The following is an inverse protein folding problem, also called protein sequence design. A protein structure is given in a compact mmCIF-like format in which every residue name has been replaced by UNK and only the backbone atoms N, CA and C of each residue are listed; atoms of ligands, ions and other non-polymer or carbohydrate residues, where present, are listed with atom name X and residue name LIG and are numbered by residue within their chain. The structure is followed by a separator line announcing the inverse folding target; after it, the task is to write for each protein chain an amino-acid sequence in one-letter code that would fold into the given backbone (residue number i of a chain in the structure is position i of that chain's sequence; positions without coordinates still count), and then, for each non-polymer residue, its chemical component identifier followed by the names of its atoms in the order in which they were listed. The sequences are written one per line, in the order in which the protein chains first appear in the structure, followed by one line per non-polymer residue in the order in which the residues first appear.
data_IF_440777783627
#
_entry.id   IF_440777783627
#
_cell.length_a   1.000
_cell.length_b   1.000
_cell.length_c   1.000
_cell.angle_alpha   90.00
_cell.angle_beta   90.00
_cell.angle_gamma   90.00
#
_symmetry.space_group_name_H-M   'P 1'
#
loop_
_entity.id
_entity.type
_entity.pdbx_description
1 polymer ?
#
# COMPACT_ATOMS: atom_id res chain seq x y z
N UNK A 1 -4.81 -44.36 43.06
CA UNK A 1 -4.72 -44.15 41.77
C UNK A 1 -5.54 -43.80 40.96
N UNK A 2 -6.90 -43.80 41.50
CA UNK A 2 -8.44 -43.91 39.99
C UNK A 2 -8.86 -42.33 39.91
N UNK A 3 -8.46 -41.48 40.94
CA UNK A 3 -7.85 -40.25 40.50
C UNK A 3 -7.46 -39.36 40.13
N UNK A 4 -6.26 -39.49 39.76
CA UNK A 4 -5.19 -38.98 39.29
C UNK A 4 -4.99 -39.47 37.66
N UNK A 5 -5.74 -40.35 37.05
CA UNK A 5 -5.52 -40.68 35.67
C UNK A 5 -6.95 -40.37 34.94
N UNK A 6 -7.51 -39.54 36.09
CA UNK A 6 -8.53 -39.00 35.14
C UNK A 6 -8.68 -37.49 34.89
N UNK A 7 -7.73 -36.69 35.83
CA UNK A 7 -7.39 -35.41 35.02
C UNK A 7 -6.68 -35.38 33.73
N UNK A 8 -5.73 -36.85 33.72
CA UNK A 8 -4.49 -36.72 32.54
C UNK A 8 -5.70 -36.88 31.26
N UNK A 9 -6.74 -37.56 30.92
CA UNK A 9 -7.45 -37.83 29.99
C UNK A 9 -8.08 -36.73 29.64
N UNK A 10 -8.38 -35.63 30.84
CA UNK A 10 -9.09 -34.10 30.30
C UNK A 10 -8.12 -33.43 29.87
N UNK A 11 -7.01 -33.63 29.83
CA UNK A 11 -6.11 -32.62 29.40
C UNK A 11 -5.79 -33.02 27.48
N UNK A 12 -5.81 -34.05 27.23
CA UNK A 12 -5.82 -34.60 25.97
C UNK A 12 -6.89 -33.77 24.96
N UNK A 13 -8.19 -33.46 25.66
CA UNK A 13 -9.45 -33.17 24.31
C UNK A 13 -9.38 -31.70 24.50
N UNK A 14 -8.61 -30.89 24.69
CA UNK A 14 -8.48 -29.26 24.75
C UNK A 14 -7.38 -28.34 23.84
N UNK A 15 -7.00 -28.81 22.92
CA UNK A 15 -6.10 -28.35 22.15
C UNK A 15 -6.90 -28.57 20.28
N UNK A 16 -8.03 -28.93 20.30
CA UNK A 16 -8.25 -29.23 18.66
C UNK A 16 -9.01 -27.77 18.31
N UNK A 17 -9.43 -27.14 18.71
CA UNK A 17 -9.83 -25.54 18.54
C UNK A 17 -8.74 -24.18 18.85
N UNK A 18 -7.64 -24.07 18.64
CA UNK A 18 -7.87 -22.66 17.04
C UNK A 18 -6.62 -23.14 16.33
N UNK A 19 -7.32 -23.68 14.94
CA UNK A 19 -6.47 -23.34 13.76
C UNK A 19 -7.43 -22.83 12.96
N UNK A 20 -8.75 -22.15 13.29
CA UNK A 20 -9.16 -21.20 11.93
C UNK A 20 -8.18 -20.35 11.38
N UNK A 21 -7.17 -21.20 10.38
CA UNK A 21 -6.61 -20.25 9.73
C UNK A 21 -7.58 -19.31 9.48
N UNK A 22 -7.00 -18.06 9.34
CA UNK A 22 -7.59 -16.93 8.90
C UNK A 22 -7.31 -17.04 7.35
N UNK A 23 -7.69 -18.30 6.62
CA UNK A 23 -8.04 -18.00 5.02
C UNK A 23 -8.69 -16.94 4.99
N UNK A 24 -7.97 -15.85 4.79
CA UNK A 24 -8.66 -14.67 4.16
C UNK A 24 -8.75 -14.98 2.36
N UNK A 25 -9.99 -15.78 2.60
CA UNK A 25 -11.01 -16.18 1.25
C UNK A 25 -10.60 -14.98 0.31
N UNK A 26 -9.79 -15.35 -0.66
CA UNK A 26 -10.05 -14.65 -2.02
C UNK A 26 -11.26 -13.36 -2.14
N UNK A 27 -11.12 -12.27 -2.03
CA UNK A 27 -12.09 -11.40 -2.22
C UNK A 27 -11.15 -10.78 -3.33
N UNK A 28 -11.37 -11.05 -4.74
CA UNK A 28 -10.79 -10.94 -5.90
C UNK A 28 -11.30 -9.36 -5.96
N UNK A 29 -11.26 -8.46 -4.87
CA UNK A 29 -11.80 -6.53 -5.24
C UNK A 29 -10.56 -6.41 -5.90
N UNK A 30 -10.53 -5.97 -7.04
CA UNK A 30 -9.59 -4.87 -8.07
C UNK A 30 -9.10 -3.57 -7.37
N UNK A 31 -8.55 -3.83 -6.03
CA UNK A 31 -7.91 -2.80 -5.23
C UNK A 31 -6.62 -2.56 -5.35
N UNK A 32 -5.74 -1.78 -5.37
CA UNK A 32 -4.39 -2.10 -4.93
C UNK A 32 -3.60 -2.57 -3.88
N UNK A 33 -3.44 -3.91 -4.13
CA UNK A 33 -2.50 -4.70 -3.17
C UNK A 33 -1.22 -4.80 -3.91
N UNK A 34 -0.91 -4.22 -4.52
CA UNK A 34 0.70 -3.51 -4.78
C UNK A 34 1.02 -2.54 -4.09
N UNK A 35 0.14 -1.43 -3.00
CA UNK A 35 0.25 -1.06 -1.93
C UNK A 35 0.44 -1.29 -0.48
N UNK A 36 0.73 -2.71 -0.55
CA UNK A 36 0.90 -3.22 0.88
C UNK A 36 2.53 -2.92 1.09
N UNK A 37 2.84 -2.98 2.44
CA UNK A 37 4.22 -2.94 3.10
C UNK A 37 5.31 -2.12 2.42
N UNK A 38 4.82 -0.51 1.88
CA UNK A 38 5.18 0.35 1.52
C UNK A 38 5.96 0.85 2.76
N UNK A 39 7.31 1.42 2.56
CA UNK A 39 8.23 1.43 3.46
C UNK A 39 8.81 2.96 3.61
N UNK A 40 8.72 3.79 2.28
CA UNK A 40 8.86 5.06 2.71
C UNK A 40 7.70 5.44 1.29
N UNK A 41 7.46 7.04 0.99
CA UNK A 41 7.03 7.97 0.51
C UNK A 41 7.85 9.33 0.17
N UNK A 42 8.51 9.47 -1.44
CA UNK A 42 8.79 10.63 -1.21
C UNK A 42 7.67 11.72 -2.27
N UNK A 43 7.61 12.58 -1.83
CA UNK A 43 6.85 13.93 -2.16
C UNK A 43 7.85 14.93 -3.70
N UNK A 44 7.64 14.95 -4.52
CA UNK A 44 8.66 15.37 -5.52
C UNK A 44 7.59 16.77 -6.28
N UNK A 45 8.83 17.68 -6.29
CA UNK A 45 7.99 18.95 -7.32
C UNK A 45 8.48 19.05 -8.13
N UNK A 46 8.95 19.41 -9.57
CA UNK A 46 9.37 19.86 -10.24
C UNK A 46 10.91 18.76 -10.26
N UNK A 47 11.09 17.62 -10.11
CA UNK A 47 11.98 16.50 -10.12
C UNK A 47 12.69 16.68 -8.76
N UNK A 48 12.37 17.26 -7.45
CA UNK A 48 13.16 17.67 -6.61
C UNK A 48 12.44 16.97 -5.65
N UNK A 49 13.18 16.51 -4.68
CA UNK A 49 12.37 15.41 -3.21
C UNK A 49 12.08 17.04 -2.48
N UNK A 50 10.89 17.04 -1.98
CA UNK A 50 10.20 18.09 -0.86
C UNK A 50 10.03 17.22 0.55
N UNK A 51 9.22 15.76 1.01
CA UNK A 51 8.97 16.00 1.84
C UNK A 51 9.32 13.85 1.76
N UNK A 52 10.00 13.21 2.72
CA UNK A 52 9.96 11.98 2.57
C UNK A 52 9.01 11.59 4.17
N UNK A 53 8.11 10.48 3.73
CA UNK A 53 7.36 9.70 5.04
C UNK A 53 8.03 8.37 4.83
N UNK A 54 8.58 8.25 6.01
CA UNK A 54 8.87 6.58 6.31
C UNK A 54 8.55 6.09 7.59
N UNK A 55 7.41 6.77 8.15
CA UNK A 55 6.69 6.37 9.95
C UNK A 55 5.67 5.50 9.26
N UNK A 56 5.52 4.25 9.83
CA UNK A 56 4.54 3.26 9.46
C UNK A 56 3.16 3.73 9.67
N UNK A 57 2.46 4.79 10.41
CA UNK A 57 1.04 4.80 10.70
C UNK A 57 1.06 6.05 10.10
N UNK A 58 2.33 6.94 9.68
CA UNK A 58 1.67 7.88 8.53
C UNK A 58 1.65 7.57 7.34
N UNK A 59 2.42 6.64 6.79
CA UNK A 59 2.32 6.15 5.58
C UNK A 59 1.17 5.09 5.65
N UNK A 60 0.33 4.11 6.29
CA UNK A 60 -0.89 4.03 6.24
C UNK A 60 -1.90 5.21 6.63
N UNK A 61 -2.02 6.01 6.96
CA UNK A 61 -2.76 7.27 7.39
C UNK A 61 -3.09 8.09 5.68
N UNK A 62 -1.78 8.21 5.34
CA UNK A 62 -1.65 8.69 3.82
C UNK A 62 -2.42 7.87 3.04
N UNK A 63 -1.96 6.56 2.94
CA UNK A 63 -2.63 5.68 2.27
C UNK A 63 -3.96 5.19 2.10
N UNK A 64 -4.65 5.31 3.60
CA UNK A 64 -5.95 5.75 3.50
C UNK A 64 -6.64 6.83 3.09
N UNK A 65 -5.84 7.43 3.29
CA UNK A 65 -6.39 8.92 2.96
C UNK A 65 -6.47 9.29 1.10
N UNK A 66 -5.83 8.59 0.34
CA UNK A 66 -5.98 8.57 -1.05
C UNK A 66 -7.29 7.92 -1.06
N UNK A 67 -7.94 7.02 -0.28
CA UNK A 67 -9.62 6.91 -1.19
C UNK A 67 -9.65 5.90 -2.30
N UNK A 68 -8.70 5.25 -2.47
CA UNK A 68 -8.43 4.89 -4.48
C UNK A 68 -10.01 4.42 -4.70
N UNK A 69 -10.88 3.92 -3.91
CA UNK A 69 -11.99 3.10 -4.36
C UNK A 69 -12.98 4.37 -4.69
N UNK A 70 -13.06 5.38 -4.18
CA UNK A 70 -13.40 6.24 -4.40
C UNK A 70 -13.13 6.72 -6.39
N UNK A 71 -11.83 6.57 -6.82
CA UNK A 71 -11.13 6.63 -8.01
C UNK A 71 -12.03 6.23 -9.24
N UNK A 72 -11.94 7.40 -10.09
CA UNK A 72 -13.19 7.10 -11.49
C UNK A 72 -12.18 6.94 -12.14
N UNK A 73 -11.97 5.56 -13.14
CA UNK A 73 -10.89 5.65 -13.94
C UNK A 73 -11.42 6.64 -15.48
N UNK A 74 -10.63 7.37 -15.93
CA UNK A 74 -10.61 9.00 -16.77
C UNK A 74 -10.19 7.56 -17.94
N UNK A 75 -10.37 8.68 -19.09
CA UNK A 75 -9.93 7.91 -20.55
C UNK A 75 -8.18 8.09 -20.45
N UNK A 76 -8.23 8.12 -22.10
CA UNK A 76 -6.04 8.26 -21.96
C UNK A 76 -5.83 9.50 -20.91
N UNK A 77 -4.33 9.32 -20.49
CA UNK A 77 -3.85 10.13 -19.82
C UNK A 77 -3.40 11.22 -20.70
N UNK A 78 -3.80 12.28 -20.09
CA UNK A 78 -3.28 13.56 -21.22
C UNK A 78 -1.25 13.76 -20.93
N UNK A 79 -0.93 14.09 -22.16
CA UNK A 79 0.78 13.77 -22.00
C UNK A 79 0.74 15.38 -21.73
N UNK A 80 0.29 16.25 -21.79
CA UNK A 80 1.03 17.53 -21.93
C UNK A 80 0.60 18.32 -20.98
N UNK A 81 0.04 17.62 -19.90
CA UNK A 81 0.02 18.31 -18.49
C UNK A 81 0.52 18.93 -17.70
N UNK A 82 1.18 20.09 -17.45
CA UNK A 82 2.13 20.44 -15.96
C UNK A 82 1.58 19.39 -14.61
N UNK A 83 2.80 18.61 -14.38
CA UNK A 83 2.82 17.85 -13.30
C UNK A 83 2.98 19.15 -12.19
N UNK A 84 2.08 18.94 -11.18
CA UNK A 84 2.57 19.71 -9.51
C UNK A 84 3.15 18.98 -8.78
N UNK A 85 2.94 17.73 -8.58
CA UNK A 85 3.42 17.13 -7.55
C UNK A 85 3.47 15.40 -7.81
N UNK A 86 4.37 14.70 -7.52
CA UNK A 86 4.59 13.60 -7.88
C UNK A 86 5.27 12.61 -6.20
N UNK A 87 4.21 12.04 -5.63
CA UNK A 87 4.21 11.03 -4.66
C UNK A 87 5.00 9.42 -5.28
N UNK A 88 6.45 9.17 -5.06
CA UNK A 88 6.68 7.53 -5.18
C UNK A 88 6.90 6.93 -4.13
N UNK A 89 6.16 5.58 -4.48
CA UNK A 89 6.05 4.73 -3.11
C UNK A 89 7.40 3.58 -3.34
N UNK A 90 8.34 3.28 -2.23
CA UNK A 90 8.98 2.39 -2.24
C UNK A 90 8.97 1.23 -1.40
N UNK A 91 9.13 0.14 -1.73
CA UNK A 91 9.26 -0.67 -0.90
C UNK A 91 10.74 -2.10 -1.52
N UNK A 92 11.03 -2.30 -0.33
CA UNK A 92 12.10 -3.35 0.01
C UNK A 92 11.43 -4.96 -0.93
N UNK A 93 12.18 -5.90 -1.80
CA UNK A 93 11.98 -6.80 -1.88
C UNK A 93 11.90 -7.72 -0.81
N UNK A 94 10.61 -8.72 -0.77
CA UNK A 94 10.79 -9.78 0.57
C UNK A 94 12.26 -10.52 0.38
N UNK A 95 12.91 -10.21 1.65
CA UNK A 95 14.39 -11.03 2.14
C UNK A 95 13.61 -12.21 2.00
N UNK A 96 14.37 -13.69 1.04
CA UNK A 96 13.96 -14.93 1.74
C UNK A 96 14.91 -15.13 2.87
N UNK A 97 14.21 -16.51 3.02
CA UNK A 97 14.99 -17.19 4.25
C UNK A 97 16.43 -17.44 4.05
N UNK A 98 17.32 -16.68 4.79
CA UNK A 98 18.83 -16.94 4.57
C UNK A 98 19.49 -15.70 3.67
N UNK A 99 18.76 -14.89 3.53
CA UNK A 99 19.53 -13.54 2.38
C UNK A 99 19.69 -12.46 4.03
N UNK A 100 20.27 -11.65 3.39
CA UNK A 100 21.06 -10.75 3.72
C UNK A 100 20.06 -9.31 4.22
N UNK A 101 19.43 -8.82 5.24
CA UNK A 101 18.60 -7.72 5.16
C UNK A 101 19.40 -6.76 4.16
N UNK A 102 18.49 -6.45 3.61
CA UNK A 102 18.17 -5.44 2.38
C UNK A 102 18.61 -3.56 2.40
N UNK A 103 19.49 -2.73 1.93
CA UNK A 103 19.79 -1.48 2.88
C UNK A 103 18.55 -0.59 1.98
N UNK A 104 18.46 0.20 2.47
CA UNK A 104 17.51 1.29 2.08
C UNK A 104 17.74 1.72 0.74
N UNK A 105 18.99 1.97 0.46
CA UNK A 105 19.52 2.34 -1.07
C UNK A 105 19.16 1.01 -2.03
N UNK A 106 18.53 -0.10 -1.84
CA UNK A 106 18.34 -1.23 -2.70
C UNK A 106 16.12 -0.75 -2.73
N UNK A 107 16.04 -0.27 -1.84
CA UNK A 107 14.11 -0.10 -2.16
C UNK A 107 13.93 0.46 -3.64
N UNK A 108 12.52 -0.43 -4.06
CA UNK A 108 12.42 -0.08 -5.35
C UNK A 108 11.20 0.38 -5.60
N UNK A 109 11.29 1.61 -6.49
CA UNK A 109 9.44 2.50 -6.77
C UNK A 109 8.56 1.31 -7.22
N UNK A 110 7.01 0.96 -6.38
CA UNK A 110 6.10 0.21 -6.66
C UNK A 110 5.19 0.88 -7.07
N UNK A 111 5.00 2.15 -7.30
CA UNK A 111 3.97 3.36 -7.98
C UNK A 111 4.53 4.46 -7.56
N UNK A 112 3.88 5.39 -8.44
CA UNK A 112 3.63 6.42 -8.91
C UNK A 112 2.43 7.06 -8.74
N UNK A 113 2.35 8.16 -7.99
CA UNK A 113 1.01 8.97 -8.52
C UNK A 113 1.24 10.53 -8.74
N UNK A 114 1.22 11.31 -9.76
CA UNK A 114 1.35 12.31 -10.39
C UNK A 114 -0.04 12.89 -10.36
N UNK A 115 0.21 13.94 -9.88
CA UNK A 115 -0.97 14.90 -9.75
C UNK A 115 -0.77 16.07 -10.99
N UNK A 116 -1.81 16.92 -11.83
CA UNK A 116 -1.49 17.72 -12.12
C UNK A 116 -2.36 19.06 -12.30
N UNK A 117 -2.32 20.80 -12.14
CA UNK A 117 -2.43 22.01 -11.59
C UNK A 117 -3.56 21.87 -11.76
N UNK A 118 -4.64 21.51 -13.40
CA UNK A 118 -5.82 21.97 -13.72
C UNK A 118 -6.81 21.35 -13.72
N UNK A 119 -7.45 20.23 -13.34
CA UNK A 119 -8.21 18.98 -12.82
C UNK A 119 -7.85 18.21 -11.71
N UNK A 120 -8.89 17.95 -11.26
CA UNK A 120 -8.67 16.79 -10.15
C UNK A 120 -8.42 15.24 -10.22
N UNK A 121 -7.49 15.48 -11.47
CA UNK A 121 -6.66 13.90 -11.64
C UNK A 121 -5.21 13.62 -11.88
N UNK A 122 -5.30 12.60 -11.57
CA UNK A 122 -3.93 11.29 -10.97
C UNK A 122 -3.43 10.98 -12.17
N UNK A 123 -2.16 10.24 -12.23
CA UNK A 123 -1.97 9.84 -13.09
C UNK A 123 -1.26 8.75 -11.86
N UNK A 124 -1.46 7.19 -12.34
CA UNK A 124 -0.89 5.79 -11.37
C UNK A 124 -0.20 5.39 -12.42
N UNK A 125 0.93 5.08 -12.16
CA UNK A 125 2.04 4.10 -12.86
C UNK A 125 2.00 3.08 -11.42
N UNK A 126 1.74 1.80 -11.93
CA UNK A 126 2.09 0.59 -11.04
C UNK A 126 2.43 -0.41 -12.11
N UNK A 127 3.87 -1.25 -11.97
CA UNK A 127 4.56 -2.26 -12.28
C UNK A 127 4.50 -1.82 -13.82
N UNK A 128 4.67 -0.45 -13.90
CA UNK A 128 5.06 -0.14 -15.55
C UNK A 128 3.34 0.38 -16.46
N UNK A 129 2.55 0.10 -15.61
CA UNK A 129 1.59 0.20 -16.36
C UNK A 129 0.84 1.57 -15.96
N UNK A 130 0.67 2.88 -16.91
CA UNK A 130 0.27 4.15 -16.70
C UNK A 130 -1.88 3.95 -16.31
N UNK A 131 -2.32 4.68 -15.21
CA UNK A 131 -3.92 4.79 -15.82
C UNK A 131 -3.88 5.91 -15.10
N UNK A 132 -5.20 6.64 -15.88
CA UNK A 132 -5.56 7.86 -15.45
C UNK A 132 -7.11 8.00 -14.60
N UNK A 133 -7.04 8.64 -13.59
CA UNK A 133 -8.07 8.43 -12.85
C UNK A 133 -8.76 10.01 -12.17
N UNK A 134 -10.08 10.33 -12.29
CA UNK A 134 -10.75 11.46 -11.68
C UNK A 134 -10.53 11.10 -10.26
N UNK A 135 -10.39 11.81 -9.24
CA UNK A 135 -10.36 11.67 -7.77
C UNK A 135 -11.03 12.73 -7.20
N UNK A 136 -11.64 12.79 -5.79
CA UNK A 136 -12.69 13.43 -5.09
C UNK A 136 -11.88 14.35 -5.18
N UNK A 137 -12.55 15.26 -5.11
CA UNK A 137 -11.72 17.27 -4.85
C UNK A 137 -11.34 17.42 -3.20
N UNK A 138 -11.61 16.27 -1.93
CA UNK A 138 -11.59 15.87 -0.79
C UNK A 138 -9.81 15.57 -1.21
N UNK A 139 -9.74 14.31 -1.51
CA UNK A 139 -8.52 13.49 -2.09
C UNK A 139 -7.78 14.80 -2.79
N UNK A 140 -7.34 15.33 -4.06
CA UNK A 140 -7.14 16.35 -4.81
C UNK A 140 -5.96 17.17 -3.72
N UNK A 141 -7.51 17.45 -2.71
CA UNK A 141 -6.80 19.29 -2.20
C UNK A 141 -6.02 18.43 -0.79
N UNK A 142 -6.03 17.36 -0.48
CA UNK A 142 -4.81 17.10 0.48
C UNK A 142 -4.01 16.55 -0.34
N UNK A 143 -3.92 15.92 -1.63
CA UNK A 143 -2.23 15.90 -2.18
C UNK A 143 -1.97 17.13 -2.83
N UNK A 144 -2.30 18.57 -2.52
CA UNK A 144 -2.23 19.41 -3.11
C UNK A 144 -1.63 20.67 -1.82
N UNK A 145 -1.35 19.94 -0.64
CA UNK A 145 -0.92 20.41 0.64
C UNK A 145 0.20 20.24 0.79
#
# INVERSE_FOLDING_TARGET
MRRLMICIVLLAVGSTLILTGCSSGKSEKGGLDGLQDIQKIDQTENGEIIQTVSDADEINSFSKGLEVEQWKQAGKPKEDQDAESTYIFYRTDTVKLGEKQVAEKDMKEVARVTLYKEEPYVRLTYAGVEMAFEVPMEVYKRLNQ
#
